data_IF_686334684495
#
_entry.id   IF_686334684495
#
_cell.length_a   1.000
_cell.length_b   1.000
_cell.length_c   1.000
_cell.angle_alpha   90.00
_cell.angle_beta   90.00
_cell.angle_gamma   90.00
#
_symmetry.space_group_name_H-M   'P 1'
#
loop_
_entity.id
_entity.type
_entity.pdbx_description
1 polymer ?
#
# COMPACT_ATOMS: atom_id res chain seq x y z
N UNK A 1 -3.55 8.61 -8.97
CA UNK A 1 -4.35 9.54 -7.80
C UNK A 1 -6.17 8.87 -7.99
N UNK A 2 -6.19 8.19 -7.33
CA UNK A 2 -7.62 7.65 -6.82
C UNK A 2 -8.72 8.86 -6.78
N UNK A 3 -8.43 9.79 -6.01
CA UNK A 3 -9.35 10.54 -5.73
C UNK A 3 -9.95 11.45 -6.88
N UNK A 4 -9.04 11.49 -7.78
CA UNK A 4 -9.78 12.06 -9.75
C UNK A 4 -10.54 10.82 -10.26
N UNK A 5 -11.18 9.82 -9.38
CA UNK A 5 -12.09 8.86 -10.01
C UNK A 5 -13.84 8.83 -9.87
N UNK A 6 -13.49 10.09 -8.30
CA UNK A 6 -15.07 10.79 -7.60
C UNK A 6 -15.63 11.56 -8.72
N UNK A 7 -16.66 11.07 -9.11
CA UNK A 7 -17.61 12.02 -9.69
C UNK A 7 -19.21 12.22 -8.96
N UNK A 8 -19.67 11.40 -8.33
CA UNK A 8 -20.72 11.33 -8.06
C UNK A 8 -21.47 12.65 -7.22
N UNK A 9 -22.72 12.72 -6.66
CA UNK A 9 -23.05 13.75 -5.38
C UNK A 9 -22.29 13.53 -4.19
N UNK A 10 -22.81 12.26 -3.79
CA UNK A 10 -22.28 11.51 -2.38
C UNK A 10 -21.21 10.40 -2.87
N UNK A 11 -20.93 10.24 -1.08
CA UNK A 11 -19.94 9.17 -0.83
C UNK A 11 -20.36 8.05 -1.24
N UNK A 12 -21.80 8.13 -0.77
CA UNK A 12 -22.41 6.21 -1.04
C UNK A 12 -22.54 6.35 -2.22
N UNK A 13 -23.14 7.19 -3.37
CA UNK A 13 -23.93 6.98 -4.68
C UNK A 13 -21.76 6.57 -5.20
N UNK A 14 -21.08 6.98 -5.09
CA UNK A 14 -19.44 7.04 -6.16
C UNK A 14 -19.35 5.37 -5.20
N UNK A 15 -19.44 5.29 -4.07
CA UNK A 15 -19.12 3.64 -3.86
C UNK A 15 -20.20 3.04 -4.27
N UNK A 16 -20.94 2.97 -4.33
CA UNK A 16 -22.59 2.01 -4.57
C UNK A 16 -22.38 1.90 -6.68
N UNK A 17 -21.86 3.11 -7.51
CA UNK A 17 -21.63 2.81 -8.54
C UNK A 17 -21.30 1.43 -9.16
N UNK A 18 -20.26 1.15 -8.67
CA UNK A 18 -19.45 -0.19 -9.27
C UNK A 18 -20.50 -1.51 -9.02
N UNK A 19 -20.67 -1.68 -7.68
CA UNK A 19 -22.19 -2.73 -7.40
C UNK A 19 -23.56 -2.35 -8.14
N UNK A 20 -23.97 -1.25 -8.50
CA UNK A 20 -25.12 -1.05 -9.18
C UNK A 20 -24.80 -1.73 -10.82
N UNK A 21 -23.69 -1.17 -11.18
CA UNK A 21 -23.35 -1.51 -12.91
C UNK A 21 -23.01 -3.29 -12.89
N UNK A 22 -22.94 -3.71 -11.97
CA UNK A 22 -22.95 -5.31 -12.11
C UNK A 22 -24.23 -5.86 -11.58
N UNK A 23 -25.09 -5.32 -11.53
CA UNK A 23 -26.70 -5.86 -11.12
C UNK A 23 -27.09 -5.98 -9.93
N UNK A 24 -26.52 -5.55 -8.82
CA UNK A 24 -26.74 -6.32 -7.31
C UNK A 24 -27.74 -6.10 -7.52
N UNK A 25 -28.56 -6.33 -6.12
CA UNK A 25 -29.86 -6.08 -5.43
C UNK A 25 -29.19 -4.91 -4.62
N UNK A 26 -30.31 -3.94 -4.05
CA UNK A 26 -29.80 -2.70 -3.38
C UNK A 26 -29.52 -3.66 -1.95
N UNK A 27 -30.20 -4.46 -1.71
CA UNK A 27 -29.75 -4.96 -0.41
C UNK A 27 -27.78 -5.59 -0.45
N UNK A 28 -27.83 -5.82 -1.44
CA UNK A 28 -26.35 -6.14 -1.45
C UNK A 28 -25.04 -5.07 -1.81
N UNK A 29 -26.08 -4.04 -2.69
CA UNK A 29 -25.42 -2.78 -2.48
C UNK A 29 -25.13 -1.87 -0.99
N UNK A 30 -25.93 -1.69 -0.73
CA UNK A 30 -25.78 -1.76 0.72
C UNK A 30 -24.78 -2.40 1.59
N UNK A 31 -25.07 -3.10 1.78
CA UNK A 31 -23.90 -4.09 2.66
C UNK A 31 -22.43 -3.91 1.84
N UNK A 32 -22.52 -3.81 0.34
CA UNK A 32 -21.03 -3.98 -0.04
C UNK A 32 -20.32 -2.55 0.23
N UNK A 33 -21.12 -1.20 -0.06
CA UNK A 33 -20.90 0.23 0.44
C UNK A 33 -20.65 -0.24 1.89
N UNK A 34 -21.43 -0.38 3.06
CA UNK A 34 -21.32 -0.44 4.83
C UNK A 34 -19.50 -0.99 4.51
N UNK A 35 -19.31 -2.27 4.16
CA UNK A 35 -18.25 -3.34 4.14
C UNK A 35 -16.99 -2.37 3.74
N UNK A 36 -17.11 -1.81 2.98
CA UNK A 36 -16.07 -1.11 2.19
C UNK A 36 -15.57 0.00 2.42
N UNK A 37 -16.83 0.79 3.34
CA UNK A 37 -16.56 2.03 4.36
C UNK A 37 -15.58 1.59 5.38
N UNK A 38 -15.60 0.28 5.78
CA UNK A 38 -15.64 -0.11 7.22
C UNK A 38 -14.06 -0.59 7.05
N UNK A 39 -13.70 -1.30 5.61
CA UNK A 39 -12.22 -1.77 5.36
C UNK A 39 -11.76 -0.75 5.37
N UNK A 40 -11.62 0.41 5.00
CA UNK A 40 -10.69 1.58 4.40
C UNK A 40 -10.80 2.93 6.03
N UNK A 41 -11.71 2.08 6.58
CA UNK A 41 -11.53 3.07 8.17
C UNK A 41 -12.39 4.33 7.86
N UNK A 42 -13.42 4.59 6.89
CA UNK A 42 -14.23 5.86 6.34
C UNK A 42 -15.85 5.95 7.42
N UNK A 43 -15.97 6.43 7.88
CA UNK A 43 -16.93 6.62 9.01
C UNK A 43 -18.20 6.55 7.95
N UNK A 44 -19.26 6.19 8.76
CA UNK A 44 -20.50 6.28 8.11
C UNK A 44 -21.07 7.60 8.08
N UNK A 45 -21.16 8.66 8.79
CA UNK A 45 -21.76 9.90 8.56
C UNK A 45 -21.39 10.18 7.43
N UNK A 46 -20.16 10.38 6.59
CA UNK A 46 -19.72 10.74 5.50
C UNK A 46 -20.60 10.20 3.97
N UNK A 47 -21.15 9.31 4.24
CA UNK A 47 -22.27 8.85 3.28
C UNK A 47 -23.22 9.69 2.45
N UNK A 48 -23.26 10.43 3.14
CA UNK A 48 -24.56 11.82 2.40
C UNK A 48 -24.03 13.01 2.40
N UNK A 49 -22.31 12.76 2.41
CA UNK A 49 -21.27 13.93 2.28
C UNK A 49 -21.04 14.26 0.85
N UNK A 50 -21.02 15.10 -0.08
CA UNK A 50 -19.88 15.67 -1.08
C UNK A 50 -18.64 14.84 -1.12
N UNK A 51 -18.03 14.44 -1.95
CA UNK A 51 -16.72 13.67 -2.04
C UNK A 51 -15.96 14.66 -2.26
N UNK A 52 -16.41 15.68 -2.80
CA UNK A 52 -15.38 17.00 -3.11
C UNK A 52 -15.49 17.55 -1.70
N UNK A 53 -16.32 17.51 -0.54
CA UNK A 53 -16.05 18.57 0.96
C UNK A 53 -15.00 17.58 1.60
N UNK A 54 -14.57 16.43 1.13
CA UNK A 54 -13.82 15.39 1.89
C UNK A 54 -12.05 16.56 1.67
N UNK A 55 -11.36 15.86 2.86
CA UNK A 55 -9.70 15.73 2.85
C UNK A 55 -9.33 14.87 2.00
N UNK A 56 -8.02 15.64 1.36
CA UNK A 56 -7.57 14.22 0.13
C UNK A 56 -7.31 13.13 0.99
N UNK A 57 -6.80 12.73 1.75
CA UNK A 57 -7.37 11.36 2.76
C UNK A 57 -8.23 10.60 2.24
N UNK A 58 -9.30 11.51 2.66
CA UNK A 58 -10.25 10.60 2.94
C UNK A 58 -11.34 10.44 1.49
N UNK A 59 -11.06 11.65 0.08
CA UNK A 59 -11.18 11.12 -0.96
C UNK A 59 -10.46 10.16 -1.17
N UNK A 60 -9.72 9.97 -1.05
CA UNK A 60 -8.65 8.80 -1.05
C UNK A 60 -8.97 7.50 -0.71
N UNK A 61 -9.73 7.24 0.49
CA UNK A 61 -10.53 6.62 0.71
C UNK A 61 -11.77 5.68 0.33
N UNK A 62 -12.05 7.12 0.22
CA UNK A 62 -13.62 6.62 -0.75
C UNK A 62 -13.39 6.28 -2.24
N UNK A 63 -12.47 6.71 -3.28
CA UNK A 63 -12.00 6.11 -4.27
C UNK A 63 -11.69 4.44 -3.96
N UNK A 64 -10.83 4.10 -2.74
CA UNK A 64 -10.47 2.99 -2.61
C UNK A 64 -11.48 1.87 -2.33
N UNK A 65 -12.54 2.14 -1.35
CA UNK A 65 -14.11 1.74 -1.35
C UNK A 65 -14.64 1.85 -2.08
N UNK A 66 -14.60 2.84 -3.30
CA UNK A 66 -15.55 2.30 -4.71
C UNK A 66 -14.89 1.17 -5.34
N UNK A 67 -13.87 0.99 -5.47
CA UNK A 67 -13.04 0.10 -5.71
C UNK A 67 -13.55 -1.38 -4.97
N UNK A 68 -13.05 -1.77 -3.75
CA UNK A 68 -13.41 -2.82 -2.85
C UNK A 68 -14.71 -3.01 -2.96
N UNK A 69 -15.74 -2.28 -3.00
CA UNK A 69 -17.14 -2.68 -3.52
C UNK A 69 -17.40 -3.69 -4.37
N UNK A 70 -16.65 -3.85 -5.54
CA UNK A 70 -16.44 -4.49 -6.81
C UNK A 70 -15.80 -6.17 -5.81
N UNK A 71 -15.48 -6.37 -4.70
CA UNK A 71 -15.50 -7.23 -4.51
C UNK A 71 -14.04 -8.23 -5.22
N UNK A 72 -12.99 -7.27 -5.80
CA UNK A 72 -11.95 -7.53 -6.76
C UNK A 72 -11.36 -8.82 -5.55
N UNK A 73 -10.39 -9.61 -6.57
CA UNK A 73 -9.41 -11.05 -6.26
C UNK A 73 -8.45 -10.03 -6.26
N UNK A 74 -8.17 -9.43 -7.11
CA UNK A 74 -6.52 -8.45 -7.81
C UNK A 74 -7.12 -6.82 -7.38
N UNK A 75 -6.39 -6.32 -6.40
CA UNK A 75 -6.36 -4.97 -6.41
C UNK A 75 -4.97 -4.34 -6.97
N UNK A 76 -5.13 -3.47 -8.03
CA UNK A 76 -3.75 -2.53 -8.72
C UNK A 76 -3.57 -1.11 -8.11
N UNK A 77 -2.45 -0.64 -7.35
CA UNK A 77 -2.84 0.64 -7.13
C UNK A 77 -1.51 1.12 -7.68
N UNK A 78 -1.50 2.23 -7.91
CA UNK A 78 -0.42 3.16 -8.80
C UNK A 78 -0.10 4.42 -8.11
N UNK A 79 0.87 4.29 -7.20
CA UNK A 79 1.51 5.51 -6.30
C UNK A 79 0.51 5.88 -4.80
N UNK A 80 -0.28 5.15 -4.20
CA UNK A 80 -1.42 5.32 -3.71
C UNK A 80 -1.03 6.15 -2.33
N UNK A 81 0.53 6.21 -1.73
CA UNK A 81 0.97 6.93 -0.95
C UNK A 81 1.35 8.06 -1.46
N UNK A 82 1.37 8.81 -2.10
CA UNK A 82 1.99 9.47 -3.33
C UNK A 82 0.93 11.29 -2.22
N UNK A 83 1.73 12.31 -1.74
CA UNK A 83 0.80 13.03 -1.22
C UNK A 83 0.57 12.71 0.53
N UNK A 84 0.63 11.85 0.64
CA UNK A 84 -0.02 11.74 2.14
C UNK A 84 0.99 12.20 3.13
N UNK A 85 1.12 12.27 3.85
CA UNK A 85 1.61 12.48 5.68
C UNK A 85 2.29 10.95 6.10
N UNK A 86 2.82 11.18 7.00
CA UNK A 86 3.38 9.74 7.22
C UNK A 86 2.80 9.17 8.11
N UNK A 87 1.79 9.94 8.30
CA UNK A 87 0.67 8.86 9.41
C UNK A 87 -0.31 8.74 8.33
N UNK A 88 -0.74 9.30 7.27
CA UNK A 88 -1.68 8.97 6.31
C UNK A 88 -1.51 7.46 5.54
N UNK A 89 0.20 7.78 5.29
CA UNK A 89 1.10 6.32 4.34
C UNK A 89 1.24 5.35 5.17
N UNK A 90 1.30 5.93 6.61
CA UNK A 90 1.34 4.29 7.23
C UNK A 90 -0.23 3.77 7.79
N UNK A 91 -1.32 4.47 7.75
CA UNK A 91 -2.59 3.68 7.84
C UNK A 91 -3.10 2.85 6.47
N UNK A 92 -2.93 3.84 5.59
CA UNK A 92 -2.77 3.35 4.12
C UNK A 92 -2.29 1.54 4.08
N UNK A 93 -1.03 1.73 4.40
CA UNK A 93 -0.37 0.90 3.90
C UNK A 93 -0.81 -0.64 5.20
N UNK A 94 -0.81 -0.02 6.13
CA UNK A 94 -1.43 -1.08 7.26
C UNK A 94 -2.74 -1.87 6.52
N UNK A 95 -3.67 -0.71 6.22
CA UNK A 95 -5.07 -1.19 5.71
C UNK A 95 -4.93 -2.39 4.62
N UNK A 96 -4.48 -1.79 3.30
CA UNK A 96 -3.98 -2.88 2.05
C UNK A 96 -3.06 -4.36 2.98
N UNK A 97 -2.38 -4.64 3.88
CA UNK A 97 -1.75 -5.21 4.66
C UNK A 97 -2.47 -6.13 5.14
N UNK A 98 -3.86 -5.56 6.19
CA UNK A 98 -4.88 -6.22 6.92
C UNK A 98 -5.99 -6.91 5.53
N UNK A 99 -5.87 -6.33 4.27
CA UNK A 99 -6.36 -6.73 2.76
C UNK A 99 -6.13 -7.71 2.38
N UNK A 100 -4.62 -7.62 2.23
CA UNK A 100 -4.17 -9.09 1.76
C UNK A 100 -4.22 -10.15 2.57
N UNK A 101 -3.87 -9.90 4.45
CA UNK A 101 -3.31 -11.21 5.02
C UNK A 101 -5.00 -11.71 5.65
N UNK A 102 -6.31 -10.79 5.92
CA UNK A 102 -7.38 -11.37 6.40
C UNK A 102 -8.44 -11.52 5.15
N UNK A 103 -8.34 -10.68 4.25
CA UNK A 103 -8.89 -11.05 2.92
C UNK A 103 -8.43 -12.29 1.63
N UNK A 104 -7.30 -12.32 1.71
CA UNK A 104 -6.85 -13.18 0.60
C UNK A 104 -6.37 -12.10 -0.78
N UNK A 105 -7.01 -11.27 -0.71
CA UNK A 105 -6.89 -10.33 -1.55
C UNK A 105 -5.26 -10.71 -1.98
N UNK A 106 -5.11 -10.35 -3.88
CA UNK A 106 -4.00 -10.08 -4.10
C UNK A 106 -3.64 -8.55 -4.31
N UNK A 107 -2.51 -7.88 -3.88
CA UNK A 107 -2.05 -6.75 -3.75
C UNK A 107 -1.28 -6.66 -5.10
N UNK A 108 -1.19 -5.15 -5.68
CA UNK A 108 -0.11 -4.99 -6.97
C UNK A 108 0.36 -3.72 -6.35
N UNK A 109 1.42 -3.18 -5.87
CA UNK A 109 1.59 -1.31 -5.43
C UNK A 109 2.87 -1.12 -6.40
N UNK A 110 2.21 -0.48 -7.06
CA UNK A 110 3.40 0.52 -8.07
C UNK A 110 3.59 1.97 -7.35
N UNK A 111 5.33 2.26 -7.12
CA UNK A 111 5.38 2.90 -5.94
C UNK A 111 7.26 3.37 -6.20
N UNK A 112 7.79 4.54 -5.96
CA UNK A 112 9.00 4.72 -6.16
C UNK A 112 9.62 4.83 -4.31
N UNK A 113 8.89 4.83 -3.52
CA UNK A 113 8.94 4.46 -2.10
C UNK A 113 9.64 3.33 -1.85
N UNK A 114 11.01 2.90 -1.84
CA UNK A 114 11.57 1.86 -1.86
C UNK A 114 11.73 1.59 -0.20
N UNK A 115 11.28 2.19 0.49
CA UNK A 115 11.26 1.82 2.22
C UNK A 115 9.50 1.33 2.44
N UNK A 116 8.91 2.17 1.43
CA UNK A 116 7.71 1.37 1.46
C UNK A 116 7.75 -0.12 1.27
N UNK A 117 7.93 -0.25 -0.29
CA UNK A 117 8.77 -1.32 -0.69
C UNK A 117 8.65 -2.61 0.22
N UNK A 118 10.30 -1.93 0.91
CA UNK A 118 10.98 -2.93 1.59
C UNK A 118 10.23 -3.38 3.04
N UNK A 119 8.76 -2.36 3.50
CA UNK A 119 8.34 -2.70 4.51
C UNK A 119 6.84 -3.67 4.50
N UNK A 120 6.30 -3.69 2.88
CA UNK A 120 4.72 -3.89 2.80
C UNK A 120 5.10 -5.33 1.94
N UNK A 121 6.21 -5.15 0.95
CA UNK A 121 5.86 -6.06 -0.21
C UNK A 121 6.46 -7.28 0.09
N UNK A 122 5.86 -8.73 -0.36
CA UNK A 122 6.27 -9.99 -0.12
C UNK A 122 7.25 -10.11 -1.58
N UNK A 123 7.28 -9.62 -2.75
CA UNK A 123 7.64 -9.55 -3.45
C UNK A 123 8.11 -8.63 -4.60
N UNK A 124 9.03 -8.49 -5.25
CA UNK A 124 9.36 -7.06 -6.18
C UNK A 124 9.65 -7.55 -7.84
N UNK A 125 9.10 -6.56 -8.26
CA UNK A 125 9.41 -6.65 -9.83
C UNK A 125 10.05 -5.78 -9.95
N UNK A 126 11.51 -5.11 -10.64
CA UNK A 126 12.24 -3.92 -10.50
C UNK A 126 12.13 -3.90 -12.63
N UNK A 127 11.68 -2.70 -12.09
CA UNK A 127 11.34 -2.31 -13.78
C UNK A 127 12.57 -1.20 -14.35
N UNK A 128 12.76 -1.50 -15.32
CA UNK A 128 13.78 -0.58 -15.74
C UNK A 128 14.30 -0.32 -17.51
N UNK A 129 13.68 0.66 -18.47
CA UNK A 129 13.47 0.67 -19.93
C UNK A 129 12.43 0.15 -20.51
N UNK A 130 11.64 -0.19 -19.92
CA UNK A 130 10.40 -0.83 -20.37
C UNK A 130 10.67 -2.51 -20.01
N UNK A 131 11.34 -3.04 -19.36
CA UNK A 131 11.94 -4.27 -19.08
C UNK A 131 12.32 -4.80 -17.62
N UNK A 132 11.81 -5.94 -17.18
CA UNK A 132 11.93 -6.61 -16.17
C UNK A 132 13.48 -6.83 -15.90
N UNK A 133 14.22 -6.26 -14.85
CA UNK A 133 16.02 -6.52 -14.46
C UNK A 133 15.91 -7.25 -13.34
N UNK A 134 14.96 -7.54 -12.87
CA UNK A 134 15.08 -8.06 -11.32
C UNK A 134 13.75 -8.12 -10.76
N UNK A 135 13.86 -9.86 -10.16
CA UNK A 135 12.45 -9.99 -9.29
C UNK A 135 13.15 -10.92 -8.25
N UNK A 136 11.78 -10.81 -7.11
CA UNK A 136 12.58 -11.36 -5.34
C UNK A 136 11.70 -10.48 -4.40
N UNK A 137 12.58 -11.51 -3.63
CA UNK A 137 12.02 -10.58 -2.07
C UNK A 137 12.72 -9.21 -2.32
N UNK A 138 12.68 -7.94 -1.83
CA UNK A 138 12.62 -6.83 -1.99
C UNK A 138 14.29 -6.38 -0.84
N UNK A 139 14.35 -7.24 0.16
CA UNK A 139 15.54 -6.97 0.75
C UNK A 139 16.72 -7.71 -0.14
N UNK A 140 16.48 -8.65 -0.95
CA UNK A 140 17.51 -9.37 -1.90
C UNK A 140 17.55 -8.24 -3.41
N UNK A 141 17.11 -7.72 -3.90
CA UNK A 141 17.10 -6.72 -4.79
C UNK A 141 17.19 -5.43 -4.43
N UNK A 142 17.26 -4.63 -3.45
CA UNK A 142 17.39 -3.91 -2.87
C UNK A 142 19.25 -3.91 -2.35
N UNK A 143 19.67 -5.07 -1.81
CA UNK A 143 20.70 -5.60 -1.50
C UNK A 143 21.91 -5.52 -2.61
N UNK A 144 21.39 -5.87 -4.25
CA UNK A 144 22.11 -5.95 -5.18
C UNK A 144 22.32 -4.23 -5.80
N UNK A 145 23.54 -3.94 -5.75
CA UNK A 145 23.96 -2.71 -5.96
C UNK A 145 23.53 -2.29 -7.45
N UNK A 146 24.24 -3.28 -8.35
CA UNK A 146 24.39 -3.68 -9.95
C UNK A 146 23.00 -3.52 -10.10
N UNK A 147 21.60 -4.02 -10.03
CA UNK A 147 20.44 -3.58 -10.39
C UNK A 147 20.03 -2.24 -9.67
N UNK A 148 20.26 -2.19 -8.67
CA UNK A 148 19.81 -0.68 -8.43
C UNK A 148 20.05 0.30 -9.14
N UNK A 149 21.50 0.68 -9.61
CA UNK A 149 22.64 1.53 -10.51
C UNK A 149 21.68 1.71 -11.84
N UNK A 150 21.50 0.08 -12.52
CA UNK A 150 20.68 0.09 -13.87
C UNK A 150 19.40 0.78 -13.88
N UNK A 151 18.59 0.90 -12.70
CA UNK A 151 16.90 1.13 -12.63
C UNK A 151 17.11 2.74 -11.81
N UNK A 152 18.32 3.33 -11.69
CA UNK A 152 18.74 4.71 -11.52
C UNK A 152 18.14 4.76 -9.78
N UNK A 153 18.57 4.07 -9.26
CA UNK A 153 17.38 3.60 -8.03
C UNK A 153 18.67 3.90 -6.30
N UNK A 154 18.25 3.82 -5.77
CA UNK A 154 19.12 4.12 -4.15
C UNK A 154 18.11 2.83 -3.26
N UNK A 155 19.07 2.54 -2.36
CA UNK A 155 18.84 1.35 -1.51
C UNK A 155 18.23 1.95 -0.51
N UNK A 156 17.23 1.21 0.15
CA UNK A 156 16.47 1.85 1.29
C UNK A 156 17.64 2.68 2.24
N UNK A 157 17.18 3.51 3.08
CA UNK A 157 18.28 3.89 4.17
C UNK A 157 18.16 2.75 5.39
N UNK A 158 17.29 1.64 5.49
CA UNK A 158 17.52 1.02 6.60
C UNK A 158 18.30 -0.31 5.93
N UNK A 159 18.52 -0.32 4.73
CA UNK A 159 19.32 -1.37 4.38
C UNK A 159 21.00 -0.61 4.29
N UNK A 160 21.27 0.50 3.93
CA UNK A 160 22.17 1.59 4.12
C UNK A 160 22.82 1.19 4.97
N UNK A 161 21.69 1.74 6.40
CA UNK A 161 22.13 1.34 8.06
C UNK A 161 22.77 0.09 8.06
N UNK A 162 22.24 -1.10 7.63
CA UNK A 162 22.15 -2.45 8.14
C UNK A 162 23.89 -2.62 7.47
N UNK A 163 24.30 -2.50 6.40
CA UNK A 163 25.48 -2.37 5.79
C UNK A 163 26.30 -1.95 6.60
N UNK A 164 26.14 -0.73 7.09
CA UNK A 164 27.33 -0.06 8.09
C UNK A 164 27.30 -0.74 9.29
N UNK A 165 26.37 -0.91 9.95
CA UNK A 165 26.37 -1.94 11.07
C UNK A 165 26.84 -3.72 10.67
N UNK A 166 27.01 -3.98 10.34
CA UNK A 166 27.51 -5.43 9.55
C UNK A 166 28.96 -5.06 9.50
N UNK A 167 29.47 -4.24 8.85
CA UNK A 167 31.21 -3.50 8.74
C UNK A 167 31.67 -3.45 10.33
N UNK A 168 31.23 -2.72 10.92
CA UNK A 168 31.51 -2.82 12.61
C UNK A 168 31.19 -4.20 13.41
N UNK A 169 30.81 -5.31 12.60
CA UNK A 169 30.87 -6.66 13.12
C UNK A 169 29.56 -6.84 13.78
N UNK A 170 28.74 -5.97 13.97
CA UNK A 170 27.08 -6.74 13.74
C UNK A 170 25.95 -7.05 12.76
N UNK A 171 25.89 -8.61 12.86
CA UNK A 171 25.30 -9.23 11.59
C UNK A 171 23.98 -9.20 12.19
N UNK A 172 23.16 -8.11 11.31
CA UNK A 172 22.08 -7.24 11.31
C UNK A 172 21.26 -8.48 10.20
N UNK A 173 21.95 -8.93 9.34
CA UNK A 173 21.21 -10.18 8.59
C UNK A 173 20.25 -8.92 7.47
N UNK A 174 18.74 -10.27 7.10
CA UNK A 174 17.43 -8.98 6.62
C UNK A 174 16.46 -8.97 7.83
N UNK A 175 16.38 -7.28 7.53
CA UNK A 175 15.74 -6.70 8.34
C UNK A 175 14.78 -5.77 7.66
N UNK A 176 13.55 -5.82 7.84
CA UNK A 176 12.76 -4.47 7.08
C UNK A 176 12.00 -3.48 7.77
N UNK A 177 12.61 -3.16 8.88
CA UNK A 177 12.20 -2.31 9.95
C UNK A 177 13.70 -2.08 10.88
N UNK A 178 13.04 -0.48 11.07
CA UNK A 178 14.21 -0.39 12.19
C UNK A 178 13.84 -1.53 13.59
N UNK A 179 12.86 -1.62 13.97
CA UNK A 179 12.56 -2.08 15.49
C UNK A 179 13.12 -4.02 14.88
N UNK A 180 13.03 -4.75 13.53
CA UNK A 180 13.76 -5.73 13.80
C UNK A 180 15.38 -5.54 13.63
N UNK A 181 15.93 -4.94 13.11
CA UNK A 181 17.23 -4.43 13.07
C UNK A 181 17.92 -4.20 14.79
N UNK A 182 16.83 -3.44 15.25
CA UNK A 182 17.08 -2.91 16.75
C UNK A 182 16.94 -4.39 17.98
N UNK A 183 16.11 -5.21 17.77
CA UNK A 183 16.05 -6.22 18.33
C UNK A 183 17.01 -7.51 17.82
N UNK A 184 18.04 -7.05 16.77
CA UNK A 184 18.98 -8.58 16.42
C UNK A 184 20.22 -7.76 17.11
N UNK A 185 20.76 -6.68 16.83
CA UNK A 185 21.48 -5.88 17.92
C UNK A 185 21.62 -6.47 19.15
N UNK A 186 20.12 -6.10 19.78
CA UNK A 186 20.33 -6.12 21.45
C UNK A 186 20.51 -7.84 21.73
N UNK A 187 19.96 -8.73 20.87
CA UNK A 187 20.00 -10.21 21.03
C UNK A 187 21.91 -10.33 20.37
N UNK A 188 22.42 -9.90 20.40
CA UNK A 188 23.63 -10.14 20.02
C UNK A 188 24.80 -9.81 21.08
N UNK A 189 24.42 -8.97 22.09
CA UNK A 189 25.13 -8.23 22.72
C UNK A 189 25.00 -9.08 24.13
N UNK A 190 24.42 -10.19 24.19
CA UNK A 190 24.07 -11.22 25.41
C UNK A 190 24.96 -11.80 25.32
#
# INVERSE_FOLDING_TARGET
YPEHQLFEETVYEDIAFGPHNQGLSEAEVERRVQESMELVHLPQIYRARSPFALSGGERRRTAIAGVLALAPRYLVLDEPAAGLDPRGREELLSMLSTLHRERGMSIVLVSHSMEDILRSAERLILLANGRVIGEGAPCDIFRNTELLEQASLTAPHLLLLGKQIEEIGYPVGRCNTVREMADVILRTQR
#
